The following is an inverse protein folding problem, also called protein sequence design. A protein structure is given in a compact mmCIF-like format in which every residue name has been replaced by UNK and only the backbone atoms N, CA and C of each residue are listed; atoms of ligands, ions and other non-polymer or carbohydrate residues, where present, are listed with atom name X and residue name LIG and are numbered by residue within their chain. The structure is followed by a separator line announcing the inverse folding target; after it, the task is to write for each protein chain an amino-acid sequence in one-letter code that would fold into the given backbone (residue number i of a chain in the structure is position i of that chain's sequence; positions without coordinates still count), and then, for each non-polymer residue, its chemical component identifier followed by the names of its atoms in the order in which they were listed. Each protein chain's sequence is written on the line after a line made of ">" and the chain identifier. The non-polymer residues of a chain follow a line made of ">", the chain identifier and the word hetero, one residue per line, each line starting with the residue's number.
data_IF_327349831617
#
_entry.id   IF_327349831617
#
_cell.length_a   1.000
_cell.length_b   1.000
_cell.length_c   1.000
_cell.angle_alpha   90.00
_cell.angle_beta   90.00
_cell.angle_gamma   90.00
#
_symmetry.space_group_name_H-M   'P 1'
#
loop_
_entity.id
_entity.type
_entity.pdbx_description
1 polymer ?
#
# COMPACT_ATOMS: atom_id res chain seq x y z
N UNK A 1 -20.67 -24.45 0.93
CA UNK A 1 -20.24 -24.50 2.14
C UNK A 1 -19.95 -22.84 2.27
N UNK A 2 -20.80 -22.23 3.40
CA UNK A 2 -20.86 -21.01 3.48
C UNK A 2 -19.63 -20.74 4.76
N UNK A 3 -18.81 -19.96 4.26
CA UNK A 3 -17.33 -19.70 4.67
C UNK A 3 -18.08 -18.11 5.17
N UNK A 4 -18.26 -18.64 6.57
CA UNK A 4 -18.94 -17.43 7.47
C UNK A 4 -18.00 -16.40 7.35
N UNK A 5 -18.79 -15.47 7.67
CA UNK A 5 -18.14 -13.72 7.93
C UNK A 5 -16.83 -13.98 9.58
N UNK A 6 -17.48 -14.44 10.11
CA UNK A 6 -16.53 -14.86 11.51
C UNK A 6 -15.28 -15.37 11.24
N UNK A 7 -14.80 -16.11 10.12
CA UNK A 7 -13.42 -16.81 9.69
C UNK A 7 -12.53 -15.28 9.51
N UNK A 8 -12.97 -14.17 8.89
CA UNK A 8 -12.29 -12.87 8.49
C UNK A 8 -12.48 -12.32 9.85
N UNK A 9 -13.26 -12.50 10.31
CA UNK A 9 -13.25 -11.33 11.60
C UNK A 9 -12.22 -11.79 12.58
N UNK A 10 -12.04 -13.61 12.51
CA UNK A 10 -10.90 -13.99 13.45
C UNK A 10 -9.40 -13.54 12.74
N UNK A 11 -9.15 -13.22 11.69
CA UNK A 11 -7.93 -12.99 11.43
C UNK A 11 -7.79 -11.78 11.15
N UNK A 12 -8.85 -10.65 11.17
CA UNK A 12 -8.74 -9.21 11.73
C UNK A 12 -8.48 -9.13 13.48
N UNK A 13 -8.95 -9.80 14.23
CA UNK A 13 -8.30 -10.23 15.33
C UNK A 13 -7.26 -10.41 15.94
N UNK A 14 -6.59 -11.49 14.81
CA UNK A 14 -5.36 -12.23 15.56
C UNK A 14 -4.42 -10.81 15.21
N UNK A 15 -4.13 -9.80 13.77
CA UNK A 15 -3.39 -8.57 13.65
C UNK A 15 -3.40 -7.65 14.67
N UNK A 16 -4.76 -7.83 15.64
CA UNK A 16 -4.80 -6.95 16.70
C UNK A 16 -3.90 -6.81 17.83
N UNK A 17 -3.74 -8.57 18.33
CA UNK A 17 -2.68 -8.66 19.81
C UNK A 17 -1.56 -8.57 19.20
N UNK A 18 -0.59 -8.25 18.14
CA UNK A 18 0.48 -7.75 18.02
C UNK A 18 0.85 -6.26 18.10
N UNK A 19 -0.38 -5.52 18.80
CA UNK A 19 -0.36 -4.33 18.79
C UNK A 19 -0.52 -4.18 20.06
N UNK A 20 0.39 -4.61 20.99
CA UNK A 20 0.58 -4.00 22.21
C UNK A 20 1.44 -2.98 22.44
N UNK A 21 1.32 -1.68 21.52
CA UNK A 21 1.75 -0.51 21.80
C UNK A 21 1.81 0.63 21.00
N UNK A 22 1.16 1.45 21.99
CA UNK A 22 0.80 3.17 21.10
C UNK A 22 -0.42 3.14 20.37
N UNK A 23 -0.91 4.07 20.80
CA UNK A 23 -2.66 4.76 20.38
C UNK A 23 -2.30 5.78 18.51
N UNK A 24 -0.50 5.37 18.51
CA UNK A 24 -0.88 5.57 17.05
C UNK A 24 -0.18 4.99 15.86
N UNK A 25 -0.60 3.62 16.33
CA UNK A 25 -0.67 2.59 15.22
C UNK A 25 -1.97 2.15 14.30
N UNK A 26 -2.84 2.91 15.22
CA UNK A 26 -4.39 2.79 14.88
C UNK A 26 -4.75 3.65 13.71
N UNK A 27 -3.77 4.91 13.50
CA UNK A 27 -4.12 5.74 13.24
C UNK A 27 -3.55 5.59 11.80
N UNK A 28 -2.57 5.06 11.92
CA UNK A 28 -1.02 4.70 10.64
C UNK A 28 -1.89 3.35 10.17
N UNK A 29 -3.14 2.04 10.47
CA UNK A 29 -3.46 1.44 9.74
C UNK A 29 -4.42 1.30 9.12
N UNK A 30 -5.65 2.58 9.86
CA UNK A 30 -6.67 3.46 8.73
C UNK A 30 -5.78 4.42 7.75
N UNK A 31 -4.63 4.88 8.23
CA UNK A 31 -4.37 5.39 6.98
C UNK A 31 -3.34 4.22 5.83
N UNK A 32 -3.09 3.23 6.09
CA UNK A 32 -2.65 2.60 5.35
C UNK A 32 -3.83 1.60 4.40
N UNK A 33 -4.32 1.20 5.05
CA UNK A 33 -6.02 0.96 4.13
C UNK A 33 -6.30 1.98 3.23
N UNK A 34 -6.21 3.18 3.52
CA UNK A 34 -6.89 4.59 2.90
C UNK A 34 -5.90 4.40 1.48
N UNK A 35 -4.72 4.27 1.90
CA UNK A 35 -3.49 5.00 0.94
C UNK A 35 -3.34 3.85 -0.18
N UNK A 36 -3.79 2.64 0.28
CA UNK A 36 -3.63 0.88 -0.83
C UNK A 36 -5.00 1.81 -1.86
N UNK A 37 -5.97 2.40 -1.06
CA UNK A 37 -6.98 2.80 -1.87
C UNK A 37 -7.00 3.50 -3.14
N UNK A 38 -5.90 4.75 -2.23
CA UNK A 38 -5.46 5.93 -3.26
C UNK A 38 -4.44 5.46 -4.25
N UNK A 39 -3.67 4.56 -3.78
CA UNK A 39 -2.64 3.96 -4.97
C UNK A 39 -3.61 3.12 -6.11
N UNK A 40 -4.39 2.90 -6.08
CA UNK A 40 -5.20 1.75 -6.51
C UNK A 40 -5.70 3.08 -8.16
N UNK A 41 -6.39 3.96 -6.95
CA UNK A 41 -7.07 4.92 -8.20
C UNK A 41 -5.61 5.76 -8.68
N UNK A 42 -4.66 6.03 -8.23
CA UNK A 42 -3.32 6.73 -8.68
C UNK A 42 -3.58 5.78 -10.47
N UNK A 43 -2.85 4.45 -10.07
CA UNK A 43 -2.47 3.34 -11.26
C UNK A 43 -3.84 3.56 -12.10
N UNK A 44 -4.58 3.53 -12.12
CA UNK A 44 -6.03 3.82 -12.69
C UNK A 44 -5.73 5.01 -13.91
N UNK A 45 -5.61 5.92 -12.79
CA UNK A 45 -4.80 7.37 -13.52
C UNK A 45 -4.24 7.29 -14.25
N UNK A 46 -2.80 6.55 -13.87
CA UNK A 46 -2.00 6.14 -14.82
C UNK A 46 -2.24 5.60 -16.41
N UNK A 47 -2.81 4.38 -16.02
CA UNK A 47 -3.52 3.78 -16.94
C UNK A 47 -4.19 4.15 -18.32
N UNK A 48 -5.13 4.96 -17.79
CA UNK A 48 -5.81 5.86 -18.63
C UNK A 48 -4.96 7.01 -19.08
N UNK A 49 -3.83 7.42 -18.41
CA UNK A 49 -3.43 8.72 -19.22
C UNK A 49 -1.62 8.44 -18.69
N UNK A 50 -1.01 8.02 -19.04
CA UNK A 50 0.45 7.47 -19.14
C UNK A 50 1.27 8.66 -19.01
N UNK A 51 1.27 9.97 -18.25
CA UNK A 51 2.08 11.45 -18.03
C UNK A 51 2.92 10.91 -16.92
N UNK A 52 3.98 11.63 -17.38
CA UNK A 52 5.12 11.91 -16.24
C UNK A 52 4.37 11.98 -14.66
N UNK A 53 3.31 12.83 -14.51
CA UNK A 53 2.84 13.62 -13.42
C UNK A 53 1.88 12.10 -13.06
N UNK A 54 1.24 11.51 -13.74
CA UNK A 54 0.57 10.09 -13.24
C UNK A 54 1.28 9.17 -12.38
N UNK A 55 2.28 9.38 -13.41
CA UNK A 55 3.62 7.93 -12.66
C UNK A 55 4.21 8.05 -11.53
N UNK A 56 4.67 9.63 -11.21
CA UNK A 56 5.12 10.32 -9.86
C UNK A 56 4.05 10.32 -8.87
N UNK A 57 2.70 10.35 -9.12
CA UNK A 57 1.72 10.04 -7.74
C UNK A 57 1.62 8.68 -7.94
N UNK A 58 1.59 7.90 -8.82
CA UNK A 58 1.56 6.28 -8.06
C UNK A 58 2.88 6.29 -7.56
N UNK A 59 4.31 6.54 -7.96
CA UNK A 59 5.26 6.04 -6.80
C UNK A 59 4.83 7.34 -5.17
N UNK A 60 4.55 8.19 -5.42
CA UNK A 60 4.14 8.61 -3.90
C UNK A 60 2.94 8.12 -3.54
N UNK A 61 2.02 6.99 -3.53
CA UNK A 61 0.98 6.41 -3.07
C UNK A 61 1.62 4.96 -2.74
N UNK A 62 2.40 4.76 -3.23
CA UNK A 62 3.57 3.21 -3.40
C UNK A 62 3.87 3.29 -2.32
N UNK A 63 5.22 4.85 -2.16
CA UNK A 63 5.85 5.13 -1.19
C UNK A 63 5.59 4.75 0.35
N UNK A 64 3.84 5.44 0.35
CA UNK A 64 3.19 5.79 1.48
C UNK A 64 2.75 4.34 1.57
N UNK A 65 2.27 3.35 0.97
CA UNK A 65 2.16 1.58 1.42
C UNK A 65 3.29 1.22 1.74
N UNK A 66 4.43 1.39 1.13
CA UNK A 66 6.01 0.58 1.50
C UNK A 66 5.95 1.36 2.99
N UNK A 67 5.81 2.76 3.32
CA UNK A 67 6.12 3.37 4.71
C UNK A 67 5.32 2.62 5.94
N UNK A 68 3.77 2.56 5.15
CA UNK A 68 2.79 1.39 6.10
C UNK A 68 3.13 -0.47 6.44
N UNK A 69 4.26 -0.58 5.54
CA UNK A 69 4.26 -1.96 5.35
C UNK A 69 5.23 -2.79 6.81
N UNK A 70 5.21 -3.68 7.81
CA UNK A 70 6.04 -4.23 8.22
C UNK A 70 7.29 -4.40 7.66
N UNK A 71 8.46 -4.38 8.87
CA UNK A 71 9.62 -5.15 8.24
C UNK A 71 9.75 -6.35 7.99
N UNK A 72 10.21 -7.05 6.47
CA UNK A 72 10.11 -8.25 6.26
C UNK A 72 10.48 -8.01 4.48
N UNK A 73 10.61 -9.74 3.99
CA UNK A 73 11.25 -9.39 2.78
C UNK A 73 10.04 -8.89 1.79
N UNK A 74 8.92 -8.96 2.12
CA UNK A 74 7.78 -8.16 1.09
C UNK A 74 7.96 -6.83 0.91
N UNK A 75 8.23 -6.14 2.16
CA UNK A 75 8.83 -4.37 2.31
C UNK A 75 9.81 -4.49 1.50
N UNK A 76 10.87 -5.48 1.49
CA UNK A 76 12.01 -5.40 0.61
C UNK A 76 11.68 -5.51 -1.12
N UNK A 77 10.48 -6.34 -1.30
CA UNK A 77 10.45 -6.56 -2.76
C UNK A 77 9.92 -5.29 -2.86
N UNK A 78 8.60 -4.91 -2.28
CA UNK A 78 7.93 -3.71 -2.63
C UNK A 78 8.80 -2.23 -2.61
N UNK A 79 10.25 -2.04 -1.87
CA UNK A 79 11.36 -1.27 -2.71
C UNK A 79 11.69 -1.63 -4.04
N UNK A 80 12.19 -2.56 -3.94
CA UNK A 80 12.74 -3.14 -5.48
C UNK A 80 11.66 -2.87 -6.91
N UNK A 81 10.32 -3.05 -6.56
CA UNK A 81 9.41 -2.34 -7.30
C UNK A 81 9.10 -0.82 -7.28
N UNK A 82 9.22 -0.43 -6.13
CA UNK A 82 9.27 1.52 -6.20
C UNK A 82 10.41 1.50 -6.93
N UNK A 83 11.74 1.38 -6.81
CA UNK A 83 12.55 2.05 -7.58
C UNK A 83 12.72 1.28 -9.29
N UNK A 84 12.17 0.37 -9.64
CA UNK A 84 11.69 0.13 -11.41
C UNK A 84 10.96 0.82 -11.81
N UNK A 85 9.54 1.15 -10.86
CA UNK A 85 8.81 2.28 -11.31
C UNK A 85 9.34 3.60 -11.56
N UNK A 86 9.75 3.96 -10.66
CA UNK A 86 10.86 5.39 -10.42
C UNK A 86 11.75 5.60 -11.98
N UNK A 87 12.43 4.23 -12.01
CA UNK A 87 13.57 3.85 -13.40
C UNK A 87 12.47 4.62 -14.98
N UNK A 88 11.30 3.71 -14.48
CA UNK A 88 10.23 3.73 -15.24
C UNK A 88 9.53 5.34 -15.51
N UNK A 89 8.70 5.95 -14.72
CA UNK A 89 9.15 7.15 -15.00
C UNK A 89 9.91 8.56 -15.34
N UNK A 90 10.91 7.84 -15.00
CA UNK A 90 11.88 8.66 -15.71
C UNK A 90 11.72 8.95 -17.06
N UNK A 91 11.54 7.84 -17.76
CA UNK A 91 11.23 7.69 -19.55
C UNK A 91 10.02 8.51 -19.65
N UNK A 92 9.17 9.08 -18.75
CA UNK A 92 8.36 9.99 -18.94
C UNK A 92 8.76 11.23 -19.86
N UNK A 93 8.52 12.09 -20.45
CA UNK A 93 8.75 13.40 -20.97
C UNK A 93 8.00 14.03 -19.97
#
# INVERSE_FOLDING_TARGET
>A
MKFSKIYILSFLLLTAVACEDEKDEASNALNCASVMAEMDAANEAFEANATKANCEEVIEKAEAVYNCMPDGPEKTEMKEDLDSIRGTCDLFS
#
